data_IF_107739425354
#
_entry.id   IF_107739425354
#
_cell.length_a   1.000
_cell.length_b   1.000
_cell.length_c   1.000
_cell.angle_alpha   90.00
_cell.angle_beta   90.00
_cell.angle_gamma   90.00
#
_symmetry.space_group_name_H-M   'P 1'
#
loop_
_entity.id
_entity.type
_entity.pdbx_description
1 polymer ?
#
# COMPACT_ATOMS: atom_id res chain seq x y z
N UNK A 1 -44.11 -24.89 -16.07
CA UNK A 1 -42.25 -25.04 -15.37
C UNK A 1 -41.85 -23.67 -15.22
N UNK A 2 -41.37 -22.88 -14.20
CA UNK A 2 -41.09 -22.33 -14.03
C UNK A 2 -39.38 -22.16 -13.98
N UNK A 3 -38.51 -22.10 -15.73
CA UNK A 3 -36.82 -21.72 -15.19
C UNK A 3 -36.35 -20.45 -14.40
N UNK A 4 -36.36 -20.78 -13.01
CA UNK A 4 -35.36 -19.66 -12.49
C UNK A 4 -33.96 -19.89 -12.81
N UNK A 5 -33.40 -18.63 -13.48
CA UNK A 5 -32.14 -19.06 -14.00
C UNK A 5 -31.81 -18.79 -12.92
N UNK A 6 -30.28 -20.05 -12.87
CA UNK A 6 -29.49 -20.07 -11.88
C UNK A 6 -27.93 -18.98 -12.11
N UNK A 7 -28.12 -18.09 -11.05
CA UNK A 7 -26.64 -16.97 -11.25
C UNK A 7 -26.71 -15.62 -10.75
N UNK A 8 -28.46 -15.43 -10.47
CA UNK A 8 -28.30 -13.89 -10.83
C UNK A 8 -27.47 -13.28 -9.55
N UNK A 9 -27.04 -13.69 -8.28
CA UNK A 9 -26.53 -13.56 -7.03
C UNK A 9 -24.75 -13.77 -6.98
N UNK A 10 -24.24 -14.39 -8.36
CA UNK A 10 -22.52 -14.16 -8.43
C UNK A 10 -22.22 -12.81 -7.60
N UNK A 11 -21.61 -13.22 -6.06
CA UNK A 11 -20.58 -11.69 -5.45
C UNK A 11 -20.07 -11.47 -7.08
N UNK A 12 -19.88 -10.03 -7.54
CA UNK A 12 -18.86 -10.04 -8.59
C UNK A 12 -17.60 -9.62 -7.54
N UNK A 13 -16.75 -10.38 -7.54
CA UNK A 13 -15.75 -9.92 -7.06
C UNK A 13 -14.70 -9.16 -7.35
N UNK A 14 -14.47 -7.88 -7.35
CA UNK A 14 -13.52 -7.01 -8.48
C UNK A 14 -12.08 -7.03 -7.53
N UNK A 15 -11.42 -6.88 -8.04
CA UNK A 15 -9.84 -6.24 -7.59
C UNK A 15 -9.37 -5.35 -6.91
N UNK A 16 -8.90 -5.18 -5.90
CA UNK A 16 -8.79 -3.56 -5.20
C UNK A 16 -8.09 -3.00 -6.00
N UNK A 17 -8.64 -1.90 -6.53
CA UNK A 17 -8.69 -0.47 -7.05
C UNK A 17 -7.32 0.53 -6.07
N UNK A 18 -6.42 0.69 -6.06
CA UNK A 18 -5.67 1.58 -5.25
C UNK A 18 -6.01 2.88 -5.96
N UNK A 19 -6.40 3.91 -5.20
CA UNK A 19 -6.41 4.94 -5.87
C UNK A 19 -5.12 6.17 -5.76
N UNK A 20 -4.94 6.65 -6.70
CA UNK A 20 -4.17 7.83 -7.47
C UNK A 20 -3.42 8.45 -5.93
N UNK A 21 -4.04 9.18 -5.98
CA UNK A 21 -3.50 9.16 -4.14
C UNK A 21 -2.65 8.82 -3.27
N UNK A 22 -2.68 7.48 -2.85
CA UNK A 22 -2.10 6.13 -2.36
C UNK A 22 -1.03 5.71 -3.22
N UNK A 23 -0.99 5.68 -4.24
CA UNK A 23 0.16 5.62 -5.18
C UNK A 23 1.09 6.64 -5.21
N UNK A 24 0.73 7.93 -5.43
CA UNK A 24 1.83 9.36 -5.36
C UNK A 24 2.25 9.42 -4.15
N UNK A 25 1.59 9.39 -2.88
CA UNK A 25 1.92 9.10 -1.69
C UNK A 25 1.25 10.03 -0.96
N UNK A 26 1.98 10.31 0.18
CA UNK A 26 1.69 11.47 0.92
C UNK A 26 2.36 11.33 2.26
N UNK A 27 2.68 12.28 3.33
CA UNK A 27 3.38 12.78 3.79
C UNK A 27 3.07 12.65 5.28
N UNK A 28 3.49 11.81 6.37
CA UNK A 28 3.01 11.30 7.45
C UNK A 28 4.10 11.14 8.58
N UNK A 29 3.77 11.44 9.63
CA UNK A 29 4.82 10.83 10.80
C UNK A 29 4.45 9.73 12.04
N UNK A 30 5.53 8.96 11.24
CA UNK A 30 6.41 7.89 11.57
C UNK A 30 6.69 7.95 13.37
N UNK A 31 5.97 7.45 14.39
CA UNK A 31 6.32 7.49 15.18
C UNK A 31 6.33 6.03 15.98
N UNK A 32 7.64 5.77 16.89
CA UNK A 32 7.93 4.79 18.06
C UNK A 32 7.89 5.06 19.01
N UNK A 33 7.61 4.29 20.34
CA UNK A 33 7.59 4.80 21.41
C UNK A 33 8.59 4.45 22.28
N UNK A 34 9.63 3.40 21.78
CA UNK A 34 10.58 2.88 22.26
C UNK A 34 11.86 2.33 21.67
N UNK A 35 12.74 3.49 21.22
CA UNK A 35 12.92 4.70 21.83
C UNK A 35 11.95 6.08 20.83
N UNK A 36 11.37 6.73 21.79
CA UNK A 36 10.54 7.74 21.27
C UNK A 36 11.04 8.74 19.73
N UNK A 37 10.83 8.02 18.70
CA UNK A 37 11.09 8.91 17.46
C UNK A 37 9.78 9.18 16.92
N UNK A 38 10.43 10.45 15.67
CA UNK A 38 8.98 11.41 15.58
C UNK A 38 9.88 11.52 13.58
N UNK A 39 9.66 10.77 13.26
CA UNK A 39 10.24 10.76 11.79
C UNK A 39 9.20 11.13 10.75
N UNK A 40 9.22 12.09 9.75
CA UNK A 40 8.48 12.34 8.81
C UNK A 40 8.78 11.67 7.32
N UNK A 41 7.88 10.81 7.01
CA UNK A 41 7.83 10.04 5.88
C UNK A 41 6.97 10.24 4.70
N UNK A 42 7.68 10.06 3.78
CA UNK A 42 6.22 9.49 2.63
C UNK A 42 5.51 8.61 2.81
N UNK A 43 4.35 7.87 2.63
CA UNK A 43 3.81 6.64 3.08
C UNK A 43 2.93 6.87 1.22
N UNK A 44 3.65 5.57 0.71
CA UNK A 44 2.93 4.90 -0.79
C UNK A 44 2.36 3.26 -0.27
N UNK A 45 1.33 3.28 -1.40
CA UNK A 45 0.77 1.71 -1.82
C UNK A 45 1.05 1.87 -3.36
N UNK A 46 1.73 -0.13 -3.29
CA UNK A 46 1.81 -0.35 -4.44
C UNK A 46 0.47 -0.23 -5.22
N UNK A 47 0.70 -0.07 -6.91
CA UNK A 47 -0.57 -0.64 -8.16
C UNK A 47 -1.40 -1.64 -8.15
N UNK A 48 -1.08 -2.72 -7.11
CA UNK A 48 -1.62 -3.95 -6.85
C UNK A 48 -2.62 -3.92 -5.58
N UNK A 49 -2.11 -3.24 -4.63
CA UNK A 49 -2.38 -2.55 -3.34
C UNK A 49 -2.26 -3.55 -2.41
N UNK A 50 -0.88 -4.80 -2.33
CA UNK A 50 -0.58 -5.73 -1.66
C UNK A 50 0.74 -5.22 -0.48
N UNK A 51 1.41 -3.86 -0.65
CA UNK A 51 2.04 -2.95 0.40
C UNK A 51 2.17 -2.16 0.05
N UNK A 52 2.59 -1.44 1.70
CA UNK A 52 2.96 -0.28 1.67
C UNK A 52 4.11 -0.13 2.00
N UNK A 53 4.41 1.16 1.68
CA UNK A 53 5.46 1.35 2.13
C UNK A 53 6.28 2.52 2.11
N UNK A 54 7.25 2.67 2.74
CA UNK A 54 7.39 4.33 3.10
C UNK A 54 9.27 5.09 2.52
N UNK A 55 8.88 6.38 2.73
CA UNK A 55 10.28 6.62 2.01
C UNK A 55 10.44 7.46 3.25
N UNK A 56 12.05 7.91 4.02
CA UNK A 56 12.44 8.84 5.36
C UNK A 56 13.66 9.18 5.41
N UNK A 57 14.22 10.20 6.26
CA UNK A 57 15.28 10.83 6.11
C UNK A 57 16.47 9.83 6.49
N UNK A 58 16.11 9.02 6.87
CA UNK A 58 17.75 8.20 7.36
C UNK A 58 17.92 7.15 6.40
N UNK A 59 16.68 6.71 4.95
CA UNK A 59 16.92 6.39 3.53
C UNK A 59 17.80 6.74 2.99
N UNK A 60 18.23 7.81 3.07
CA UNK A 60 19.18 8.70 2.11
C UNK A 60 20.43 8.50 2.26
N UNK A 61 20.80 8.07 3.68
CA UNK A 61 22.34 8.77 4.27
C UNK A 61 23.10 6.88 4.74
N UNK A 62 22.83 6.39 4.94
CA UNK A 62 23.61 4.60 4.99
C UNK A 62 22.85 3.37 4.57
N UNK A 63 23.82 2.89 3.80
CA UNK A 63 23.81 1.42 3.21
C UNK A 63 22.46 0.83 3.61
N UNK A 64 22.23 0.44 2.11
CA UNK A 64 21.38 -0.54 1.57
C UNK A 64 20.64 -1.57 2.29
N UNK A 65 18.97 -1.02 2.15
CA UNK A 65 18.00 -1.89 2.55
C UNK A 65 16.80 -2.01 2.08
N UNK A 66 16.76 -1.59 0.60
CA UNK A 66 15.69 -2.37 -0.18
C UNK A 66 16.51 -2.89 -1.41
N UNK A 67 16.36 -3.98 -1.38
CA UNK A 67 15.93 -5.28 -2.04
C UNK A 67 14.81 -4.79 -3.04
N UNK A 68 14.61 -3.61 -3.87
CA UNK A 68 14.04 -4.00 -4.66
C UNK A 68 14.11 -4.90 -5.62
N UNK A 69 12.71 -6.09 -5.53
CA UNK A 69 12.79 -7.17 -6.68
C UNK A 69 13.09 -6.54 -8.10
N UNK A 70 13.80 -7.47 -8.82
CA UNK A 70 14.30 -6.90 -10.17
C UNK A 70 13.13 -7.83 -11.26
N UNK A 71 11.66 -6.79 -10.96
CA UNK A 71 10.83 -7.17 -12.13
C UNK A 71 10.00 -5.40 -11.83
#
# INVERSE_FOLDING_TARGET
MAGARPGVHALQLEPPRVPEILQRGSKFIRWDEEPPTRTPVTLRVDTHGFFLYWTGPNMVGRGWGVSAPPW
#
